data_IF_175770588032
#
_entry.id   IF_175770588032
#
_cell.length_a   1.000
_cell.length_b   1.000
_cell.length_c   1.000
_cell.angle_alpha   90.00
_cell.angle_beta   90.00
_cell.angle_gamma   90.00
#
_symmetry.space_group_name_H-M   'P 1'
#
loop_
_entity.id
_entity.type
_entity.pdbx_description
1 polymer ?
#
# COMPACT_ATOMS: atom_id res chain seq x y z
N UNK A 1 -12.80 1.34 -16.28
CA UNK A 1 -12.47 -0.07 -17.16
C UNK A 1 -12.07 -0.48 -16.00
N UNK A 2 -12.27 -1.46 -14.44
CA UNK A 2 -11.86 -2.33 -13.51
C UNK A 2 -11.14 -3.61 -13.78
N UNK A 3 -9.61 -3.54 -13.38
CA UNK A 3 -9.13 -4.70 -13.22
C UNK A 3 -8.75 -5.35 -12.39
N UNK A 4 -9.04 -6.90 -11.97
CA UNK A 4 -8.39 -7.25 -10.72
C UNK A 4 -7.36 -7.85 -11.04
N UNK A 5 -5.69 -7.50 -10.07
CA UNK A 5 -5.08 -7.85 -10.12
C UNK A 5 -4.65 -8.97 -8.76
N UNK A 6 -3.74 -9.78 -8.82
CA UNK A 6 -2.75 -10.57 -7.59
C UNK A 6 -2.83 -8.87 -6.89
N UNK A 7 -2.53 -9.30 -5.30
CA UNK A 7 -1.98 -8.54 -4.66
C UNK A 7 -0.11 -8.11 -4.28
N UNK A 8 0.04 -8.76 -5.64
CA UNK A 8 1.80 -8.64 -5.81
C UNK A 8 2.03 -8.64 -7.30
N UNK A 9 3.27 -7.82 -7.53
CA UNK A 9 3.90 -7.80 -9.18
C UNK A 9 4.04 -9.09 -9.69
N UNK A 10 4.34 -8.89 -11.05
CA UNK A 10 4.21 -8.17 -11.87
C UNK A 10 2.51 -7.81 -11.79
N UNK A 11 2.41 -6.70 -12.62
CA UNK A 11 0.70 -5.98 -12.89
C UNK A 11 0.62 -6.25 -14.34
N UNK A 12 -0.21 -6.54 -14.62
CA UNK A 12 -0.69 -6.90 -15.97
C UNK A 12 -0.88 -6.07 -17.21
N UNK A 13 -0.15 -5.64 -17.22
CA UNK A 13 0.18 -4.04 -17.83
C UNK A 13 1.39 -3.85 -18.45
N UNK A 14 1.51 -3.79 -19.93
CA UNK A 14 2.73 -3.70 -20.66
C UNK A 14 3.98 -2.51 -20.28
N UNK A 15 4.88 -2.49 -20.26
CA UNK A 15 6.05 -1.03 -20.01
C UNK A 15 5.53 -0.02 -20.39
N UNK A 16 5.86 1.55 -19.70
CA UNK A 16 5.00 2.77 -20.35
C UNK A 16 3.96 3.00 -20.99
N UNK A 17 2.65 1.98 -20.40
CA UNK A 17 0.92 2.07 -20.54
C UNK A 17 0.78 3.06 -19.77
N UNK A 18 1.45 3.98 -18.73
CA UNK A 18 0.45 4.69 -18.44
C UNK A 18 1.01 6.47 -17.99
N UNK A 19 0.15 7.43 -18.10
CA UNK A 19 0.92 8.61 -18.00
C UNK A 19 0.71 9.15 -16.28
N UNK A 20 0.38 8.68 -16.05
CA UNK A 20 -0.43 9.02 -14.17
C UNK A 20 -1.01 7.46 -13.87
N UNK A 21 -0.20 7.44 -12.70
CA UNK A 21 -0.34 6.35 -11.74
C UNK A 21 -0.61 7.00 -10.20
N UNK A 22 -1.98 6.75 -9.55
CA UNK A 22 -2.39 6.83 -8.27
C UNK A 22 -2.65 5.78 -7.17
N UNK A 23 -2.21 6.14 -6.24
CA UNK A 23 -2.69 4.83 -5.33
C UNK A 23 -3.30 5.93 -3.60
N UNK A 24 -3.80 5.22 -3.35
CA UNK A 24 -3.96 5.54 -1.78
C UNK A 24 -3.61 4.62 -0.79
N UNK A 25 -3.26 5.12 0.15
CA UNK A 25 -2.44 4.77 1.40
C UNK A 25 -2.08 3.34 1.29
N UNK A 26 -1.16 3.27 0.10
CA UNK A 26 -0.03 2.27 -0.08
C UNK A 26 0.95 1.92 1.29
N UNK A 27 0.42 0.80 1.49
CA UNK A 27 1.42 -0.11 2.72
C UNK A 27 2.85 -0.24 2.42
N UNK A 28 2.74 -1.45 1.08
CA UNK A 28 3.63 -1.46 0.03
C UNK A 28 3.97 -1.12 -1.11
N UNK A 29 4.88 -0.20 -1.93
CA UNK A 29 5.35 0.38 -2.99
C UNK A 29 6.34 -0.23 -3.71
N UNK A 30 5.67 -0.80 -4.66
CA UNK A 30 6.90 -1.41 -5.91
C UNK A 30 7.01 -0.62 -6.49
N UNK A 31 8.42 0.10 -6.31
CA UNK A 31 8.93 1.35 -7.13
C UNK A 31 9.31 0.72 -8.67
N UNK A 32 9.82 -0.17 -8.44
CA UNK A 32 10.37 -1.07 -10.04
C UNK A 32 9.07 -1.11 -10.65
N UNK A 33 7.94 -1.33 -10.36
CA UNK A 33 6.98 -2.05 -11.12
C UNK A 33 6.17 -0.48 -11.51
N UNK A 34 6.08 0.50 -10.89
CA UNK A 34 5.97 1.81 -10.67
C UNK A 34 6.36 2.56 -12.13
N UNK A 35 8.14 2.54 -12.05
CA UNK A 35 8.66 2.98 -12.70
C UNK A 35 8.41 2.34 -14.24
N UNK A 36 8.20 0.88 -14.46
CA UNK A 36 8.18 0.01 -15.68
C UNK A 36 7.08 0.51 -16.36
N UNK A 37 6.02 0.68 -15.21
CA UNK A 37 4.58 1.44 -15.95
C UNK A 37 4.48 2.88 -16.62
N UNK A 38 4.96 3.52 -15.63
CA UNK A 38 4.99 5.17 -16.65
C UNK A 38 5.89 5.23 -17.91
N UNK A 39 5.01 6.08 -18.71
CA UNK A 39 6.09 6.75 -19.44
C UNK A 39 7.22 7.52 -19.43
N UNK A 40 8.31 7.67 -19.88
CA UNK A 40 9.33 8.85 -20.00
C UNK A 40 8.48 10.07 -19.52
N UNK A 41 8.44 10.39 -18.54
CA UNK A 41 7.58 11.83 -18.09
C UNK A 41 6.21 12.19 -17.24
N UNK A 42 6.00 10.59 -17.33
CA UNK A 42 4.58 10.25 -16.43
C UNK A 42 5.16 10.68 -15.54
N UNK A 43 3.78 10.82 -14.21
CA UNK A 43 3.63 11.24 -12.88
C UNK A 43 3.29 9.89 -12.36
N UNK A 44 3.84 9.49 -10.53
CA UNK A 44 3.24 9.03 -9.49
C UNK A 44 2.96 9.99 -8.47
N UNK A 45 1.38 9.64 -8.06
CA UNK A 45 0.81 10.73 -6.53
C UNK A 45 0.25 9.83 -5.77
N UNK A 46 0.50 10.14 -4.64
CA UNK A 46 0.10 8.83 -3.67
C UNK A 46 -0.41 10.03 -2.46
N UNK A 47 -1.36 9.04 -1.36
CA UNK A 47 -2.00 9.68 -0.44
C UNK A 47 -1.32 8.46 0.03
N UNK A 48 0.09 8.73 1.49
CA UNK A 48 0.58 7.79 2.13
C UNK A 48 -0.30 7.64 3.42
N UNK A 49 -0.20 6.52 4.18
CA UNK A 49 -0.45 7.04 5.88
C UNK A 49 0.55 8.00 6.26
N UNK A 50 -0.25 8.69 7.20
CA UNK A 50 0.98 9.71 8.00
C UNK A 50 1.40 8.75 9.33
N UNK A 51 2.22 9.59 10.28
CA UNK A 51 2.71 8.72 11.31
C UNK A 51 1.78 8.74 12.30
N UNK A 52 1.43 7.69 13.00
CA UNK A 52 0.43 7.52 14.17
C UNK A 52 -0.89 6.75 13.14
N UNK A 53 -1.16 6.88 11.79
CA UNK A 53 -2.26 6.36 10.98
C UNK A 53 -2.72 5.04 11.93
N UNK A 54 -3.92 5.16 12.38
CA UNK A 54 -4.78 3.74 12.98
C UNK A 54 -4.13 3.52 14.59
N UNK A 55 -3.62 4.82 15.26
CA UNK A 55 -2.94 4.35 16.70
C UNK A 55 -3.83 4.52 17.61
N UNK A 56 -5.45 4.90 17.22
CA UNK A 56 -6.57 4.84 18.05
C UNK A 56 -6.90 3.35 18.07
N UNK A 57 -6.88 2.65 16.78
CA UNK A 57 -7.71 1.74 16.60
C UNK A 57 -6.56 0.67 17.93
N UNK A 58 -5.38 0.56 17.41
CA UNK A 58 -4.25 -0.62 18.14
C UNK A 58 -4.19 0.14 19.76
N UNK A 59 -4.39 1.28 19.64
CA UNK A 59 -4.66 1.24 21.44
C UNK A 59 -5.50 1.13 22.08
N UNK A 60 -6.69 0.48 21.76
CA UNK A 60 -7.68 0.56 22.10
C UNK A 60 -8.18 -1.04 22.46
N UNK A 61 -7.54 -1.95 21.50
CA UNK A 61 -7.65 -3.29 20.92
C UNK A 61 -6.54 -3.46 21.55
N UNK A 62 -6.00 -3.53 23.03
CA UNK A 62 -5.30 -4.02 23.95
C UNK A 62 -5.98 -4.68 24.49
N UNK A 63 -6.74 -5.72 24.63
CA UNK A 63 -7.38 -6.75 25.37
C UNK A 63 -5.54 -6.71 26.35
N UNK A 64 -6.20 -6.49 28.00
CA UNK A 64 -4.96 -6.48 28.71
C UNK A 64 -4.60 -8.94 28.58
N UNK A 65 -3.58 -8.47 28.42
CA UNK A 65 -2.95 -9.64 28.29
C UNK A 65 -3.21 -10.34 29.88
N UNK A 66 -4.15 -11.21 29.39
CA UNK A 66 -4.82 -11.91 30.59
C UNK A 66 -3.75 -12.31 31.85
N UNK A 67 -3.48 -11.90 33.16
CA UNK A 67 -2.15 -12.30 34.12
C UNK A 67 -2.39 -13.55 34.02
N UNK A 68 -1.26 -14.32 33.75
CA UNK A 68 -0.90 -15.09 33.51
C UNK A 68 -1.18 -15.72 35.23
N UNK A 69 -1.70 -16.20 36.46
CA UNK A 69 -1.49 -16.73 37.31
C UNK A 69 -0.61 -17.91 37.47
N UNK A 70 0.51 -18.14 37.84
CA UNK A 70 1.28 -18.99 38.04
C UNK A 70 0.74 -20.12 38.88
N UNK A 71 0.27 -21.31 38.74
CA UNK A 71 -0.13 -22.67 39.33
C UNK A 71 1.06 -23.25 40.11
#
# INVERSE_FOLDING_TARGET
MVVATRDEPPLPFADESFDLITSRHPITVWWTEIARLLRPGGTYFAQHPGPATVSELLTRDRTPAATMVPA
#
